data_IF_677594755183
#
_entry.id   IF_677594755183
#
_cell.length_a   1.000
_cell.length_b   1.000
_cell.length_c   1.000
_cell.angle_alpha   90.00
_cell.angle_beta   90.00
_cell.angle_gamma   90.00
#
_symmetry.space_group_name_H-M   'P 1'
#
loop_
_entity.id
_entity.type
_entity.pdbx_description
1 polymer ?
#
# COMPACT_ATOMS: atom_id res chain seq x y z
N UNK A 1 -20.51 -2.81 13.92
CA UNK A 1 -21.00 -4.05 14.82
C UNK A 1 -20.69 -5.06 13.77
N UNK A 2 -20.26 -6.26 14.36
CA UNK A 2 -19.81 -7.71 14.03
C UNK A 2 -20.73 -8.53 13.41
N UNK A 3 -20.50 -8.79 12.30
CA UNK A 3 -21.91 -9.78 11.94
C UNK A 3 -22.13 -11.18 12.91
N UNK A 4 -22.68 -11.63 13.31
CA UNK A 4 -22.57 -13.01 13.93
C UNK A 4 -22.68 -13.91 13.55
N UNK A 5 -22.37 -14.43 11.90
CA UNK A 5 -22.02 -14.67 11.27
C UNK A 5 -20.64 -15.01 11.11
N UNK A 6 -19.81 -14.57 11.58
CA UNK A 6 -18.11 -14.67 11.91
C UNK A 6 -17.93 -14.25 12.55
N UNK A 7 -18.25 -15.39 13.74
CA UNK A 7 -17.87 -16.26 15.20
C UNK A 7 -16.04 -16.02 15.32
N UNK A 8 -15.76 -16.53 14.44
CA UNK A 8 -14.22 -16.71 14.21
C UNK A 8 -13.51 -15.64 13.73
N UNK A 9 -14.23 -14.16 13.65
CA UNK A 9 -13.17 -13.71 13.48
C UNK A 9 -13.00 -12.35 14.63
N UNK A 10 -11.22 -12.52 14.51
CA UNK A 10 -10.59 -11.76 15.55
C UNK A 10 -9.89 -10.33 15.22
N UNK A 11 -9.82 -9.77 15.65
CA UNK A 11 -8.73 -8.53 15.56
C UNK A 11 -7.65 -9.02 16.52
N UNK A 12 -6.47 -8.48 14.94
CA UNK A 12 -4.91 -9.02 14.99
C UNK A 12 -4.26 -7.67 15.16
N UNK A 13 -3.66 -7.46 15.99
CA UNK A 13 -2.93 -6.67 16.38
C UNK A 13 -0.93 -7.04 15.68
N UNK A 14 -0.70 -6.92 14.57
CA UNK A 14 0.53 -7.58 14.21
C UNK A 14 1.41 -6.22 14.44
N UNK A 15 1.33 -5.05 14.26
CA UNK A 15 2.12 -3.76 14.77
C UNK A 15 2.04 -3.29 15.90
N UNK A 16 1.11 -3.89 16.55
CA UNK A 16 1.57 -3.40 18.25
C UNK A 16 1.55 -1.64 17.93
N UNK A 17 0.85 -1.09 17.17
CA UNK A 17 0.51 0.37 16.79
C UNK A 17 -0.34 0.55 16.77
N UNK A 18 -0.71 2.17 16.99
CA UNK A 18 -2.48 2.67 16.75
C UNK A 18 -2.44 2.33 14.62
N UNK A 19 -3.05 1.33 14.68
CA UNK A 19 -2.84 1.05 13.08
C UNK A 19 -4.60 0.59 12.79
N UNK A 20 -4.52 1.74 11.37
CA UNK A 20 -5.97 2.42 10.53
C UNK A 20 -5.70 1.36 8.79
N UNK A 21 -6.49 0.75 8.69
CA UNK A 21 -6.53 0.53 7.08
C UNK A 21 -6.93 1.76 6.38
N UNK A 22 -5.62 2.34 5.28
CA UNK A 22 -5.66 3.24 4.72
C UNK A 22 -6.05 3.18 3.40
N UNK A 23 -5.58 2.16 2.32
CA UNK A 23 -5.66 1.50 0.94
C UNK A 23 -5.35 0.11 0.93
N UNK A 24 -6.04 0.13 -0.58
CA UNK A 24 -5.05 -0.77 -1.32
C UNK A 24 -4.46 0.00 -2.97
N UNK A 25 -3.74 -1.22 -2.90
CA UNK A 25 -3.07 -0.63 -4.00
C UNK A 25 -3.34 -1.52 -5.59
N UNK A 26 -3.58 -0.62 -6.13
CA UNK A 26 -3.64 -1.93 -7.54
C UNK A 26 -3.06 -0.91 -8.71
N UNK A 27 -2.10 -2.15 -9.31
CA UNK A 27 -1.36 -1.98 -10.90
C UNK A 27 -2.38 -1.76 -11.93
N UNK A 28 -2.13 -0.54 -12.64
CA UNK A 28 -2.97 -0.36 -13.63
C UNK A 28 -2.27 0.66 -14.93
N UNK A 29 -2.23 -0.06 -16.35
CA UNK A 29 -1.70 -0.14 -17.72
C UNK A 29 -1.66 1.71 -17.54
N UNK A 30 -2.62 2.55 -18.01
CA UNK A 30 -2.70 3.53 -17.58
C UNK A 30 -4.09 4.22 -16.93
N UNK A 31 -3.83 5.41 -16.02
CA UNK A 31 -5.01 6.14 -15.10
C UNK A 31 -5.30 6.90 -15.93
N UNK A 32 -4.94 7.52 -17.40
CA UNK A 32 -5.44 8.27 -18.07
C UNK A 32 -6.38 7.93 -19.10
N UNK A 33 -6.33 6.36 -19.20
CA UNK A 33 -6.97 5.57 -20.22
C UNK A 33 -8.23 5.12 -19.20
N UNK A 34 -8.45 5.17 -17.97
CA UNK A 34 -9.46 4.52 -16.97
C UNK A 34 -10.02 6.11 -16.71
N UNK A 35 -9.28 7.15 -15.96
CA UNK A 35 -9.96 8.01 -15.63
C UNK A 35 -9.42 9.32 -16.72
N UNK A 36 -9.95 9.68 -17.93
CA UNK A 36 -9.34 10.69 -18.49
C UNK A 36 -9.12 12.46 -17.58
N UNK A 37 -10.11 12.67 -16.56
CA UNK A 37 -9.77 13.57 -16.23
C UNK A 37 -9.63 13.96 -14.79
N UNK A 38 -8.15 12.75 -14.44
CA UNK A 38 -7.62 12.89 -13.39
C UNK A 38 -5.98 13.46 -13.63
N UNK A 39 -5.67 13.87 -12.18
CA UNK A 39 -4.35 14.19 -12.76
C UNK A 39 -3.35 13.45 -11.65
N UNK A 40 -2.70 12.77 -12.10
CA UNK A 40 -2.24 11.99 -11.77
C UNK A 40 -1.05 12.83 -10.70
N UNK A 41 -0.26 12.46 -9.52
CA UNK A 41 1.14 12.37 -9.22
C UNK A 41 2.18 11.65 -9.61
N UNK A 42 2.98 11.97 -9.99
CA UNK A 42 4.65 11.23 -10.21
C UNK A 42 5.16 11.27 -9.24
N UNK A 43 6.00 10.29 -8.53
CA UNK A 43 6.61 10.22 -7.74
C UNK A 43 8.01 9.30 -8.86
N UNK A 44 8.67 10.03 -8.18
CA UNK A 44 9.99 9.35 -9.09
C UNK A 44 11.02 8.61 -8.16
N UNK A 45 10.65 8.80 -6.93
CA UNK A 45 11.29 7.72 -5.79
C UNK A 45 10.56 6.36 -6.17
N UNK A 46 9.36 6.32 -5.92
CA UNK A 46 8.64 4.81 -6.17
C UNK A 46 8.45 4.11 -7.67
N UNK A 47 9.40 5.72 -8.52
CA UNK A 47 9.04 5.08 -10.70
C UNK A 47 7.99 5.00 -10.80
N UNK A 48 6.46 5.81 -10.24
CA UNK A 48 4.95 5.45 -10.54
C UNK A 48 4.26 6.67 -10.60
N UNK A 49 3.34 6.80 -11.41
CA UNK A 49 2.19 7.30 -11.17
C UNK A 49 1.37 7.33 -10.30
N UNK A 50 0.67 8.03 -9.60
CA UNK A 50 -0.23 7.69 -8.05
C UNK A 50 -1.44 8.44 -8.48
N UNK A 51 -3.01 7.67 -8.53
CA UNK A 51 -3.79 8.51 -8.19
C UNK A 51 -4.45 7.55 -7.45
N UNK A 52 -5.74 8.62 -6.21
CA UNK A 52 -6.12 7.79 -5.99
C UNK A 52 -7.82 7.83 -5.89
N UNK A 53 -8.80 6.95 -5.51
CA UNK A 53 -10.11 7.12 -5.68
C UNK A 53 -10.81 6.27 -4.90
N UNK A 54 -12.51 6.83 -4.84
CA UNK A 54 -12.89 6.16 -3.81
C UNK A 54 -13.88 5.16 -4.46
N UNK A 55 -13.92 3.50 -4.16
CA UNK A 55 -14.89 3.02 -4.68
C UNK A 55 -15.54 2.40 -3.40
N UNK A 56 -16.85 2.74 -3.70
CA UNK A 56 -17.95 2.76 -2.71
C UNK A 56 -17.06 2.65 -1.20
N UNK A 57 -16.55 3.63 -0.91
CA UNK A 57 -16.05 3.79 0.47
C UNK A 57 -14.72 3.44 0.76
N UNK A 58 -14.51 2.40 -0.11
CA UNK A 58 -12.58 2.10 -0.43
C UNK A 58 -11.65 2.96 -0.78
N UNK A 59 -10.21 3.32 -0.14
CA UNK A 59 -9.75 3.84 -0.70
C UNK A 59 -9.22 3.14 -1.58
N UNK A 60 -9.00 3.01 -3.12
CA UNK A 60 -7.68 2.54 -3.81
C UNK A 60 -6.95 3.32 -4.13
N UNK A 61 -5.78 2.94 -4.25
CA UNK A 61 -4.57 3.74 -5.12
C UNK A 61 -4.57 2.93 -5.99
N UNK A 62 -4.27 3.78 -7.38
CA UNK A 62 -3.72 3.35 -8.77
C UNK A 62 -2.56 3.60 -8.87
N UNK A 63 -1.56 2.91 -9.17
CA UNK A 63 -0.55 2.91 -9.78
C UNK A 63 0.07 2.52 -10.95
N UNK A 64 0.70 3.43 -11.57
CA UNK A 64 0.82 3.16 -13.40
C UNK A 64 2.48 3.32 -13.37
N UNK A 65 2.90 2.45 -13.67
CA UNK A 65 4.81 2.28 -13.53
C UNK A 65 5.09 3.30 -14.74
N UNK A 66 5.90 4.34 -13.84
CA UNK A 66 6.75 5.22 -15.35
C UNK A 66 7.63 4.33 -16.52
N UNK A 67 7.88 3.27 -16.05
CA UNK A 67 8.72 2.58 -17.68
C UNK A 67 8.53 1.04 -16.70
N UNK A 68 9.72 0.60 -17.37
CA UNK A 68 9.95 -0.90 -16.82
C UNK A 68 11.01 -1.07 -15.81
N UNK A 69 11.46 -0.33 -15.28
CA UNK A 69 12.00 0.00 -13.88
C UNK A 69 11.62 -0.14 -12.82
N UNK A 70 10.34 0.15 -12.64
CA UNK A 70 9.22 0.50 -11.98
C UNK A 70 9.10 -0.73 -11.36
N UNK A 71 9.19 -0.81 -10.20
CA UNK A 71 8.64 -1.98 -8.79
C UNK A 71 7.49 -2.76 -9.03
N UNK A 72 6.38 -2.05 -9.54
CA UNK A 72 5.42 -2.55 -9.88
C UNK A 72 5.25 -3.07 -11.59
N UNK A 73 6.40 -2.91 -12.61
CA UNK A 73 6.47 -3.25 -13.50
C UNK A 73 5.73 -4.63 -13.84
N UNK A 74 6.65 -5.63 -13.41
CA UNK A 74 6.44 -7.11 -13.55
C UNK A 74 4.96 -7.63 -12.91
N UNK A 75 4.76 -6.90 -11.70
CA UNK A 75 2.90 -6.98 -11.51
C UNK A 75 1.96 -7.10 -12.38
N UNK A 76 2.33 -5.93 -13.27
CA UNK A 76 1.32 -5.52 -14.51
C UNK A 76 1.44 -6.86 -15.49
N UNK A 77 2.55 -6.77 -15.76
CA UNK A 77 3.12 -8.12 -16.69
C UNK A 77 2.60 -9.24 -16.72
N UNK A 78 2.93 -9.50 -15.39
CA UNK A 78 2.23 -10.81 -14.78
C UNK A 78 0.91 -11.05 -14.69
N UNK A 79 -0.36 -10.03 -14.52
CA UNK A 79 -1.25 -9.97 -14.52
C UNK A 79 -1.45 -9.66 -13.42
N UNK A 80 -0.94 -9.42 -12.34
CA UNK A 80 -1.30 -9.44 -10.86
C UNK A 80 -1.26 -7.86 -10.48
N UNK A 81 -2.35 -7.58 -10.40
CA UNK A 81 -2.93 -6.19 -10.40
C UNK A 81 -2.81 -5.58 -9.02
N UNK A 82 -3.30 -6.30 -7.71
CA UNK A 82 -3.03 -6.01 -6.44
C UNK A 82 -1.65 -6.14 -6.29
N UNK A 83 -1.35 -4.81 -5.64
CA UNK A 83 -0.03 -4.38 -5.56
C UNK A 83 0.49 -4.43 -3.79
N UNK A 84 -0.78 -4.00 -2.63
CA UNK A 84 -0.06 -3.78 -1.34
C UNK A 84 -1.73 -3.40 -0.82
N UNK A 85 -1.71 -3.98 0.41
CA UNK A 85 -2.60 -3.09 1.45
C UNK A 85 -1.85 -2.27 2.36
N UNK A 86 -1.90 -1.10 2.95
CA UNK A 86 -2.17 -0.32 3.07
C UNK A 86 -2.14 0.24 4.44
N UNK A 87 -1.46 0.38 5.71
CA UNK A 87 -1.61 0.49 7.06
C UNK A 87 -1.31 1.60 6.99
N UNK A 88 -2.03 2.83 8.14
CA UNK A 88 -1.53 3.99 8.91
C UNK A 88 -0.71 3.60 10.08
N UNK A 89 0.32 4.11 10.60
CA UNK A 89 0.40 3.41 11.99
C UNK A 89 1.43 4.98 12.95
N UNK A 90 1.09 4.79 13.60
CA UNK A 90 1.59 6.07 14.80
C UNK A 90 2.71 6.42 14.97
N UNK A 91 3.32 4.61 14.51
CA UNK A 91 5.40 5.40 14.78
C UNK A 91 5.70 4.02 14.20
N UNK A 92 6.36 4.50 12.88
CA UNK A 92 6.23 3.48 11.74
C UNK A 92 7.78 2.81 12.11
N UNK A 93 9.06 3.29 12.93
CA UNK A 93 9.72 2.32 12.98
C UNK A 93 9.48 1.32 14.46
N UNK A 94 8.74 1.99 15.27
CA UNK A 94 8.00 0.73 16.00
C UNK A 94 7.30 -0.28 15.52
N UNK A 95 6.53 0.03 14.29
CA UNK A 95 5.68 -1.00 13.26
C UNK A 95 6.47 -1.72 12.77
N UNK A 96 8.00 -1.17 12.43
CA UNK A 96 8.73 -1.93 11.28
C UNK A 96 9.42 -3.43 12.54
N UNK A 97 9.43 -2.78 13.67
CA UNK A 97 9.95 -3.61 14.26
C UNK A 97 9.46 -4.78 14.74
N UNK A 98 7.95 -4.38 15.42
CA UNK A 98 7.15 -5.09 15.83
C UNK A 98 6.73 -6.26 14.45
N UNK A 99 6.63 -5.99 13.31
CA UNK A 99 6.85 -6.39 12.20
C UNK A 99 7.59 -7.49 11.91
N UNK A 100 9.00 -7.13 12.19
CA UNK A 100 10.15 -8.28 12.07
C UNK A 100 9.87 -9.24 13.14
N UNK A 101 9.66 -9.38 14.12
CA UNK A 101 9.61 -10.10 15.01
C UNK A 101 8.09 -11.16 14.70
N UNK A 102 7.56 -10.08 13.57
CA UNK A 102 6.10 -11.20 13.16
C UNK A 102 6.90 -12.03 12.05
N UNK A 103 8.08 -11.83 10.83
CA UNK A 103 8.24 -12.55 10.41
C UNK A 103 7.94 -12.04 8.65
N UNK A 104 8.06 -10.70 9.31
CA UNK A 104 7.91 -9.17 8.08
C UNK A 104 9.47 -9.01 7.72
N UNK A 105 10.02 -9.11 6.19
CA UNK A 105 11.25 -8.35 6.09
C UNK A 105 10.65 -6.87 5.25
N UNK A 106 11.83 -5.82 5.67
CA UNK A 106 12.03 -4.51 5.03
C UNK A 106 12.06 -5.02 3.83
N UNK A 107 11.42 -4.64 2.49
CA UNK A 107 11.94 -4.42 1.34
C UNK A 107 12.00 -3.15 0.33
N UNK A 108 11.29 -2.34 1.20
CA UNK A 108 11.48 -0.94 1.01
C UNK A 108 11.91 0.31 2.18
N UNK A 109 12.42 0.64 2.57
CA UNK A 109 12.62 1.13 3.96
C UNK A 109 12.01 2.65 3.98
N UNK A 110 11.85 3.35 5.09
CA UNK A 110 10.89 4.45 4.65
C UNK A 110 11.62 5.80 4.16
N UNK A 111 11.00 5.96 3.02
CA UNK A 111 11.14 7.15 2.44
C UNK A 111 9.46 8.02 2.03
N UNK A 112 9.89 8.98 1.74
CA UNK A 112 8.70 10.13 1.14
C UNK A 112 8.02 9.40 1.00
N UNK A 113 6.53 9.43 0.72
CA UNK A 113 5.80 9.42 -0.46
C UNK A 113 5.08 10.95 -1.37
N UNK A 114 5.12 11.02 -2.43
CA UNK A 114 4.91 12.43 -2.55
C UNK A 114 3.18 12.58 -3.05
N UNK A 115 2.48 11.76 -3.32
CA UNK A 115 1.21 11.45 -3.43
C UNK A 115 0.21 11.50 -1.96
N UNK A 116 1.40 11.75 -0.86
CA UNK A 116 0.75 11.39 0.86
C UNK A 116 1.16 12.56 1.29
N UNK A 117 1.63 13.81 1.00
CA UNK A 117 2.28 14.90 1.50
C UNK A 117 3.78 14.65 2.19
N UNK A 118 4.33 13.53 1.39
CA UNK A 118 5.61 13.31 1.71
C UNK A 118 5.80 12.69 2.95
N UNK A 119 4.64 12.02 3.42
CA UNK A 119 4.66 11.30 4.86
C UNK A 119 5.28 10.10 4.32
N UNK A 120 6.08 9.54 5.60
CA UNK A 120 7.06 8.19 5.42
C UNK A 120 6.42 7.30 4.97
N UNK A 121 6.57 6.38 4.33
CA UNK A 121 6.21 4.83 3.96
C UNK A 121 7.29 4.03 3.87
N UNK A 122 6.79 2.72 3.94
CA UNK A 122 7.74 1.82 4.04
C UNK A 122 6.87 0.46 3.57
N UNK A 123 7.78 -0.34 2.91
CA UNK A 123 7.02 -1.74 2.06
C UNK A 123 7.85 -3.18 2.97
N UNK A 124 6.83 -4.02 3.76
CA UNK A 124 7.29 -5.02 4.52
C UNK A 124 6.61 -6.24 3.15
N UNK A 125 7.60 -7.31 3.81
CA UNK A 125 7.03 -8.60 2.91
C UNK A 125 6.99 -9.85 3.71
N UNK A 126 5.99 -10.42 3.68
CA UNK A 126 5.80 -11.68 4.46
C UNK A 126 4.96 -12.58 3.48
N UNK A 127 5.94 -13.62 3.75
CA UNK A 127 5.18 -15.25 3.41
C UNK A 127 3.25 -15.10 2.58
N UNK A 128 3.23 -14.87 4.24
CA UNK A 128 1.86 -15.27 3.74
C UNK A 128 0.60 -14.29 3.60
N UNK A 129 1.45 -12.54 4.20
CA UNK A 129 0.11 -11.73 3.99
C UNK A 129 0.92 -10.81 2.86
N UNK A 130 2.08 -11.51 2.41
CA UNK A 130 2.55 -10.43 0.78
C UNK A 130 2.70 -9.37 1.19
N UNK A 131 2.89 -8.23 0.33
CA UNK A 131 3.13 -7.20 0.53
C UNK A 131 2.55 -5.86 1.09
N UNK A 132 2.96 -5.66 2.73
CA UNK A 132 2.11 -4.58 3.35
C UNK A 132 2.99 -3.10 3.58
N UNK A 133 2.41 -2.19 3.34
CA UNK A 133 2.53 -1.17 3.19
C UNK A 133 2.30 -0.47 4.56
N UNK A 134 3.25 0.41 5.55
CA UNK A 134 3.08 1.40 6.41
C UNK A 134 2.95 2.65 5.95
N UNK A 135 2.10 3.55 6.38
CA UNK A 135 2.42 5.10 6.53
C UNK A 135 2.02 5.51 7.40
N UNK A 136 3.43 6.69 7.76
CA UNK A 136 3.33 7.14 9.29
C UNK A 136 2.14 8.47 9.12
N UNK A 137 1.88 8.28 10.51
CA UNK A 137 0.22 9.56 10.14
C UNK A 137 1.22 10.87 10.97
#
# INVERSE_FOLDING_TARGET
MMDSTFDGMKSIDIFKEDCKFHHIGLSVKSIDALFPNMKPVTDPIQRVKVAFINLQGTTIELLEPLDETSPIYNNLKNNNKLCHICFEVSNIDNAINNGKKKGFHVIQKPVPAVALGNRKICFLFHSDYHIVELLQR
#
